data_IF_410943962830
#
_entry.id   IF_410943962830
#
_cell.length_a   1.000
_cell.length_b   1.000
_cell.length_c   1.000
_cell.angle_alpha   90.00
_cell.angle_beta   90.00
_cell.angle_gamma   90.00
#
_symmetry.space_group_name_H-M   'P 1'
#
loop_
_entity.id
_entity.type
_entity.pdbx_description
1 polymer ?
#
# COMPACT_ATOMS: atom_id res chain seq x y z
N UNK A 1 1.08 13.68 -14.14
CA UNK A 1 0.05 13.08 -15.13
C UNK A 1 0.35 12.11 -15.89
N UNK A 2 1.20 11.48 -16.14
CA UNK A 2 1.25 9.99 -17.34
C UNK A 2 -0.29 9.58 -17.71
N UNK A 3 -0.71 9.97 -18.59
CA UNK A 3 -1.56 9.20 -19.63
C UNK A 3 -1.35 7.92 -19.94
N UNK A 4 -1.79 7.19 -18.78
CA UNK A 4 -1.77 5.68 -19.75
C UNK A 4 -2.48 5.32 -20.74
N UNK A 5 -1.90 5.35 -21.75
CA UNK A 5 -3.18 4.46 -22.92
C UNK A 5 -4.11 3.29 -21.81
N UNK A 6 -5.41 3.42 -21.89
CA UNK A 6 -5.72 2.43 -21.66
C UNK A 6 -5.58 1.60 -22.73
N UNK A 7 -4.59 0.17 -22.05
CA UNK A 7 -5.12 -1.05 -22.87
C UNK A 7 -6.63 -1.60 -22.69
N UNK A 8 -6.98 -1.72 -23.86
CA UNK A 8 -8.56 -2.04 -23.79
C UNK A 8 -8.41 -3.77 -23.09
N UNK A 9 -9.37 -3.16 -22.22
CA UNK A 9 -9.94 -4.85 -21.46
C UNK A 9 -10.02 -6.01 -22.66
N UNK A 10 -9.50 -7.11 -22.30
CA UNK A 10 -9.77 -8.54 -23.22
C UNK A 10 -11.07 -8.98 -23.15
N UNK A 11 -11.60 -8.31 -22.63
CA UNK A 11 -13.65 -8.36 -22.97
C UNK A 11 -13.96 -7.27 -24.09
N UNK A 12 -13.28 -5.98 -24.00
CA UNK A 12 -13.35 -4.98 -25.14
C UNK A 12 -12.73 -5.30 -26.32
N UNK A 13 -11.55 -6.56 -26.65
CA UNK A 13 -10.75 -6.99 -27.67
C UNK A 13 -12.06 -8.10 -27.98
N UNK A 14 -12.54 -8.78 -27.35
CA UNK A 14 -13.26 -9.81 -28.01
C UNK A 14 -14.64 -9.33 -28.53
N UNK A 15 -15.45 -7.91 -27.81
CA UNK A 15 -16.87 -7.50 -27.94
C UNK A 15 -16.16 -6.88 -28.92
N UNK A 16 -15.27 -6.27 -30.07
CA UNK A 16 -14.68 -5.32 -31.18
C UNK A 16 -14.54 -6.28 -32.26
N UNK A 17 -14.03 -7.52 -32.23
CA UNK A 17 -14.37 -8.76 -32.77
C UNK A 17 -15.22 -9.54 -33.12
N UNK A 18 -16.23 -9.97 -31.96
CA UNK A 18 -17.32 -10.84 -32.06
C UNK A 18 -18.38 -10.37 -32.89
N UNK A 19 -18.35 -8.85 -32.15
CA UNK A 19 -19.62 -8.02 -32.66
C UNK A 19 -20.30 -8.14 -34.29
N UNK A 20 -18.78 -7.49 -34.80
CA UNK A 20 -19.10 -7.59 -36.12
C UNK A 20 -19.46 -9.08 -37.16
N UNK A 21 -18.90 -9.83 -36.68
CA UNK A 21 -18.84 -10.88 -37.31
C UNK A 21 -20.16 -11.27 -36.69
N UNK A 22 -20.64 -11.77 -35.58
CA UNK A 22 -21.63 -11.95 -35.17
C UNK A 22 -23.58 -11.04 -35.94
N UNK A 23 -22.77 -9.75 -36.63
CA UNK A 23 -24.22 -8.97 -37.06
C UNK A 23 -23.67 -9.29 -39.13
N UNK A 24 -22.44 -9.67 -39.22
CA UNK A 24 -22.62 -9.71 -40.63
C UNK A 24 -23.01 -11.29 -40.98
N UNK A 25 -23.16 -12.29 -39.97
CA UNK A 25 -23.26 -13.58 -40.42
C UNK A 25 -24.65 -13.48 -40.01
N UNK A 26 -25.47 -13.16 -39.37
CA UNK A 26 -26.72 -12.50 -38.53
C UNK A 26 -27.31 -12.48 -40.46
N UNK A 27 -26.81 -11.30 -41.07
CA UNK A 27 -27.50 -10.75 -41.96
C UNK A 27 -27.23 -11.56 -43.20
N UNK A 28 -26.19 -12.36 -43.64
CA UNK A 28 -25.90 -13.62 -44.86
C UNK A 28 -27.26 -14.75 -44.35
N UNK A 29 -26.82 -14.96 -43.56
CA UNK A 29 -28.25 -16.29 -42.81
C UNK A 29 -29.48 -16.01 -43.22
N UNK A 30 -30.26 -14.50 -42.82
CA UNK A 30 -31.07 -13.95 -42.66
C UNK A 30 -31.67 -13.98 -44.54
N UNK A 31 -30.56 -13.57 -45.33
CA UNK A 31 -30.78 -13.40 -46.71
C UNK A 31 -30.88 -15.15 -47.70
N UNK A 32 -30.33 -15.47 -46.70
CA UNK A 32 -30.40 -16.62 -47.74
C UNK A 32 -31.86 -17.66 -47.27
N UNK A 33 -32.32 -17.36 -46.11
CA UNK A 33 -33.42 -17.73 -45.74
C UNK A 33 -34.88 -16.96 -46.11
N UNK A 34 -34.52 -15.65 -46.29
CA UNK A 34 -35.49 -14.98 -46.95
C UNK A 34 -35.62 -15.31 -48.69
N UNK A 35 -34.35 -15.64 -49.38
CA UNK A 35 -34.43 -16.09 -50.47
C UNK A 35 -34.61 -17.68 -51.02
N UNK A 36 -34.85 -18.39 -49.90
CA UNK A 36 -35.56 -19.37 -49.90
C UNK A 36 -36.49 -19.74 -49.83
N UNK A 37 -37.25 -18.58 -49.36
CA UNK A 37 -38.91 -18.27 -49.22
C UNK A 37 -39.32 -17.60 -49.97
N UNK A 38 -38.89 -16.64 -50.56
CA UNK A 38 -39.49 -15.56 -51.56
C UNK A 38 -40.58 -14.24 -50.73
N UNK A 39 -40.41 -14.29 -49.60
CA UNK A 39 -41.15 -13.13 -48.45
C UNK A 39 -39.95 -12.41 -47.60
N UNK A 40 -39.97 -10.96 -48.29
CA UNK A 40 -39.15 -10.37 -47.40
C UNK A 40 -39.14 -10.19 -46.20
N UNK A 41 -40.95 -10.32 -45.84
CA UNK A 41 -40.95 -10.22 -44.30
C UNK A 41 -40.43 -10.89 -43.51
N UNK A 42 -39.98 -12.13 -43.60
CA UNK A 42 -39.26 -13.48 -43.35
C UNK A 42 -37.68 -12.94 -42.53
N UNK A 43 -36.99 -12.04 -43.68
CA UNK A 43 -35.74 -11.49 -43.36
C UNK A 43 -36.06 -11.12 -41.87
N UNK A 44 -36.97 -9.79 -41.82
CA UNK A 44 -36.60 -9.12 -40.34
C UNK A 44 -37.27 -10.02 -38.99
N UNK A 45 -37.49 -11.19 -39.18
CA UNK A 45 -37.78 -12.37 -38.31
C UNK A 45 -36.77 -12.76 -38.15
N UNK A 46 -36.42 -13.62 -39.52
CA UNK A 46 -35.14 -14.23 -39.10
C UNK A 46 -33.63 -13.45 -38.60
N UNK A 47 -33.60 -12.26 -39.48
CA UNK A 47 -32.31 -11.54 -38.40
C UNK A 47 -32.62 -11.31 -37.05
N UNK A 48 -33.77 -10.74 -36.39
CA UNK A 48 -34.40 -10.48 -35.18
C UNK A 48 -33.82 -11.79 -34.54
N UNK A 49 -34.35 -12.92 -34.94
CA UNK A 49 -34.14 -13.94 -34.03
C UNK A 49 -32.68 -14.80 -34.20
N UNK A 50 -31.79 -14.12 -35.35
CA UNK A 50 -29.96 -14.54 -35.23
C UNK A 50 -29.51 -13.41 -34.39
N UNK A 51 -30.14 -12.35 -34.23
CA UNK A 51 -28.99 -11.07 -33.72
C UNK A 51 -29.52 -11.98 -31.86
N UNK A 52 -30.75 -12.17 -31.43
CA UNK A 52 -31.48 -12.89 -30.49
C UNK A 52 -30.74 -14.06 -29.71
N UNK A 53 -30.08 -14.70 -30.69
CA UNK A 53 -29.14 -15.97 -30.43
C UNK A 53 -27.55 -15.62 -29.79
N UNK A 54 -27.85 -14.26 -31.24
CA UNK A 54 -25.86 -13.73 -31.31
C UNK A 54 -25.46 -13.51 -29.75
N UNK A 55 -26.27 -12.62 -29.23
CA UNK A 55 -26.03 -11.83 -28.21
C UNK A 55 -25.00 -12.52 -27.39
N UNK A 56 -24.35 -12.03 -26.79
CA UNK A 56 -23.16 -12.64 -25.76
C UNK A 56 -23.92 -12.30 -24.24
N UNK A 57 -24.87 -12.49 -24.45
CA UNK A 57 -25.57 -12.26 -22.73
C UNK A 57 -24.73 -12.86 -21.78
N UNK A 58 -24.40 -14.39 -21.85
CA UNK A 58 -24.00 -15.00 -21.12
C UNK A 58 -22.26 -14.89 -21.02
N UNK A 59 -21.71 -14.68 -21.64
CA UNK A 59 -20.43 -14.21 -21.55
C UNK A 59 -20.07 -12.93 -20.43
N UNK A 60 -21.29 -11.82 -21.12
CA UNK A 60 -21.14 -10.62 -20.15
C UNK A 60 -21.31 -11.06 -18.83
N UNK A 61 -22.43 -11.70 -18.20
CA UNK A 61 -22.93 -12.52 -17.51
C UNK A 61 -21.81 -12.96 -16.66
N UNK A 62 -21.12 -13.68 -17.23
CA UNK A 62 -19.91 -14.86 -16.79
C UNK A 62 -18.37 -13.71 -16.28
N UNK A 63 -18.10 -12.65 -16.91
CA UNK A 63 -17.50 -11.86 -16.15
C UNK A 63 -18.12 -10.97 -14.98
N UNK A 64 -19.11 -10.56 -15.40
CA UNK A 64 -19.95 -9.88 -13.88
C UNK A 64 -19.80 -11.01 -12.44
N UNK A 65 -20.09 -12.10 -12.85
CA UNK A 65 -20.11 -13.11 -11.72
C UNK A 65 -18.96 -13.37 -11.38
N UNK A 66 -17.82 -13.88 -11.84
CA UNK A 66 -16.63 -13.96 -11.71
C UNK A 66 -15.68 -12.59 -10.88
N UNK A 67 -16.03 -12.04 -11.43
CA UNK A 67 -15.47 -10.65 -10.61
C UNK A 67 -16.25 -10.61 -9.15
N UNK A 68 -17.37 -10.52 -9.29
CA UNK A 68 -17.99 -10.81 -7.82
C UNK A 68 -17.84 -11.69 -6.74
N UNK A 69 -17.84 -12.62 -7.02
CA UNK A 69 -17.12 -14.02 -6.25
C UNK A 69 -15.64 -13.81 -5.86
N UNK A 70 -14.45 -13.24 -6.73
CA UNK A 70 -13.62 -13.02 -6.76
C UNK A 70 -12.97 -11.79 -5.80
N UNK A 71 -14.21 -10.41 -5.56
CA UNK A 71 -14.16 -9.79 -4.79
C UNK A 71 -14.60 -10.02 -3.43
N UNK A 72 -15.53 -10.42 -3.44
CA UNK A 72 -16.34 -11.22 -2.18
C UNK A 72 -15.44 -12.17 -1.12
N UNK A 73 -14.52 -13.07 -2.13
CA UNK A 73 -13.68 -14.02 -1.22
C UNK A 73 -12.26 -12.92 -0.32
N UNK A 74 -12.03 -11.79 -1.24
CA UNK A 74 -11.21 -10.75 -1.21
C UNK A 74 -11.34 -10.03 0.25
N UNK A 75 -12.87 -9.66 0.35
CA UNK A 75 -13.39 -8.80 1.10
C UNK A 75 -13.73 -9.50 2.15
N UNK A 76 -13.59 -10.91 2.29
CA UNK A 76 -13.02 -11.71 3.83
C UNK A 76 -12.07 -11.81 4.28
N UNK A 77 -11.44 -12.04 3.11
CA UNK A 77 -9.87 -11.61 3.45
C UNK A 77 -9.13 -10.76 4.20
N UNK A 78 -9.92 -9.23 4.17
CA UNK A 78 -9.65 -8.09 4.78
C UNK A 78 -9.27 -7.22 3.84
N UNK A 79 -9.28 -7.08 2.11
CA UNK A 79 -8.93 -6.77 1.26
C UNK A 79 -9.97 -6.20 0.13
N UNK A 80 -9.97 -5.05 -0.30
CA UNK A 80 -11.18 -4.64 -1.06
C UNK A 80 -10.53 -4.18 -2.24
N UNK A 81 -11.23 -4.37 -3.36
CA UNK A 81 -10.78 -4.39 -5.26
C UNK A 81 -11.78 -2.87 -5.43
N UNK A 82 -10.81 -1.64 -5.92
CA UNK A 82 -12.01 -0.41 -6.48
C UNK A 82 -12.36 -0.80 -7.95
N UNK A 83 -12.92 -1.98 -8.48
CA UNK A 83 -13.22 -2.22 -9.21
C UNK A 83 -12.24 -3.51 -10.17
N UNK A 84 -13.37 -3.77 -11.35
CA UNK A 84 -13.24 -5.21 -11.82
C UNK A 84 -11.54 -4.64 -13.40
N UNK A 85 -11.84 -4.11 -13.34
CA UNK A 85 -10.20 -3.45 -14.08
C UNK A 85 -8.76 -3.52 -13.34
N UNK A 86 -9.31 -3.18 -12.13
CA UNK A 86 -7.66 -3.44 -10.88
C UNK A 86 -7.84 -4.60 -10.90
N UNK A 87 -9.34 -5.52 -10.66
CA UNK A 87 -8.52 -6.85 -10.71
C UNK A 87 -8.07 -7.77 -11.93
N UNK A 88 -7.99 -7.41 -12.45
CA UNK A 88 -7.21 -7.51 -13.94
C UNK A 88 -5.44 -7.30 -13.95
N UNK A 89 -4.78 -5.92 -13.07
CA UNK A 89 -3.48 -5.75 -12.94
C UNK A 89 -3.35 -7.03 -11.78
N UNK A 90 -3.69 -6.99 -10.88
CA UNK A 90 -3.19 -8.11 -9.87
C UNK A 90 -2.97 -9.28 -10.34
N UNK A 91 -3.28 -9.71 -11.93
CA UNK A 91 -3.40 -11.22 -12.54
C UNK A 91 -1.79 -11.26 -12.61
N UNK A 92 -1.09 -10.17 -13.19
CA UNK A 92 0.10 -10.30 -13.89
C UNK A 92 1.31 -9.49 -12.80
N UNK A 93 0.65 -9.50 -11.86
CA UNK A 93 1.55 -8.70 -10.49
C UNK A 93 2.79 -9.93 -10.12
N UNK A 94 4.16 -9.84 -10.49
CA UNK A 94 5.56 -10.10 -9.57
C UNK A 94 6.27 -10.12 -8.58
N UNK A 95 5.71 -8.24 -8.50
CA UNK A 95 6.13 -7.65 -7.05
C UNK A 95 5.10 -6.98 -6.59
N UNK A 96 5.39 -6.59 -5.36
CA UNK A 96 4.27 -5.60 -4.23
C UNK A 96 5.46 -4.54 -3.79
N UNK A 97 5.39 -3.62 -4.43
CA UNK A 97 5.83 -2.52 -3.22
C UNK A 97 5.03 -1.98 -2.38
N UNK A 98 5.46 -1.80 -0.63
CA UNK A 98 4.44 -1.61 0.25
C UNK A 98 5.53 -0.27 0.61
N UNK A 99 4.43 0.85 1.10
CA UNK A 99 5.65 1.66 1.70
C UNK A 99 4.65 1.65 3.18
N UNK A 100 5.74 2.06 3.99
CA UNK A 100 5.65 1.92 5.36
C UNK A 100 4.17 2.57 5.99
N UNK A 101 3.65 3.44 5.27
CA UNK A 101 2.40 4.20 5.55
C UNK A 101 1.43 3.28 5.54
N UNK A 102 1.03 2.58 4.08
CA UNK A 102 0.37 1.41 3.71
C UNK A 102 0.16 0.47 4.59
N UNK A 103 1.14 0.06 5.33
CA UNK A 103 1.35 -1.13 6.69
C UNK A 103 0.65 -0.57 7.96
N UNK A 104 1.16 0.86 8.06
CA UNK A 104 1.00 1.59 9.59
C UNK A 104 0.73 2.64 9.27
N UNK A 105 -0.87 2.87 9.09
CA UNK A 105 -1.49 4.30 8.87
C UNK A 105 -1.22 4.99 10.22
N UNK A 106 -1.45 6.36 9.64
CA UNK A 106 -0.97 7.05 10.87
C UNK A 106 -1.78 7.13 12.17
N UNK A 107 -0.71 6.87 13.55
CA UNK A 107 -2.17 6.62 14.55
C UNK A 107 -1.18 4.76 14.83
N UNK A 108 -1.05 4.14 14.53
CA UNK A 108 -0.84 2.82 14.70
C UNK A 108 0.51 2.61 15.18
N UNK A 109 1.16 4.21 15.59
CA UNK A 109 2.36 3.46 16.04
C UNK A 109 2.31 4.53 17.42
N UNK A 110 2.82 4.02 18.86
CA UNK A 110 2.82 4.44 19.83
C UNK A 110 4.27 4.50 20.65
N UNK A 111 4.57 5.31 21.34
CA UNK A 111 5.41 5.04 22.63
C UNK A 111 4.71 4.83 23.65
N UNK A 112 5.60 3.34 23.49
CA UNK A 112 5.42 2.61 24.71
C UNK A 112 5.77 2.73 26.06
N UNK A 113 7.21 2.80 26.15
CA UNK A 113 8.03 3.09 26.93
C UNK A 113 9.31 3.84 26.88
N UNK A 114 10.26 4.38 27.49
CA UNK A 114 11.29 4.97 27.44
C UNK A 114 12.36 4.64 28.32
N UNK A 115 13.55 3.97 28.72
CA UNK A 115 14.60 3.43 29.07
C UNK A 115 15.65 4.74 29.50
N UNK A 116 15.58 4.95 30.30
CA UNK A 116 16.48 5.83 30.49
C UNK A 116 18.50 5.31 31.03
N UNK A 117 19.36 5.73 30.21
CA UNK A 117 20.50 5.12 30.88
C UNK A 117 21.11 6.38 31.70
N UNK A 118 20.54 7.06 32.24
CA UNK A 118 21.55 8.05 33.11
C UNK A 118 22.65 8.96 32.94
N UNK A 119 22.20 9.14 31.11
CA UNK A 119 23.19 9.95 30.91
C UNK A 119 22.46 11.61 30.98
N UNK A 120 21.47 11.53 30.12
CA UNK A 120 20.87 12.77 30.13
C UNK A 120 19.07 12.69 30.52
N UNK A 121 18.30 13.57 30.49
CA UNK A 121 16.99 13.78 30.85
C UNK A 121 16.54 12.90 29.70
N UNK A 122 15.21 12.55 30.31
CA UNK A 122 13.86 11.64 29.46
C UNK A 122 13.30 12.20 28.87
N UNK A 123 13.00 13.99 29.00
CA UNK A 123 13.01 15.14 28.28
C UNK A 123 14.10 15.23 27.11
N UNK A 124 15.19 15.40 27.35
CA UNK A 124 15.97 15.54 25.91
C UNK A 124 16.45 14.39 25.19
N UNK A 125 16.28 13.09 25.90
CA UNK A 125 16.22 11.93 25.30
C UNK A 125 14.63 12.26 23.97
N UNK A 126 13.84 12.36 24.96
CA UNK A 126 12.62 12.44 23.27
C UNK A 126 12.43 13.51 23.00
N UNK A 127 13.66 14.81 23.09
CA UNK A 127 13.52 15.27 21.85
C UNK A 127 14.65 15.65 21.32
N UNK A 128 15.38 15.18 21.54
CA UNK A 128 16.16 14.84 20.79
C UNK A 128 15.70 13.81 19.35
N UNK A 129 15.57 12.67 19.73
CA UNK A 129 14.82 11.78 19.05
C UNK A 129 13.48 11.98 18.12
N UNK A 130 12.63 13.16 18.78
CA UNK A 130 11.55 13.73 17.40
C UNK A 130 12.12 14.43 16.91
N UNK A 131 13.25 15.62 17.09
CA UNK A 131 14.41 16.44 16.15
C UNK A 131 14.90 15.46 14.96
N UNK A 132 15.46 14.54 14.96
CA UNK A 132 15.82 13.97 13.99
C UNK A 132 15.11 13.34 13.50
N UNK A 133 13.90 12.36 13.43
CA UNK A 133 13.08 12.09 13.04
C UNK A 133 11.65 13.03 12.05
N UNK A 134 11.94 13.78 13.00
CA UNK A 134 11.15 15.03 12.06
C UNK A 134 12.00 15.73 10.94
N UNK A 135 12.99 15.82 11.55
CA UNK A 135 13.88 16.74 9.92
C UNK A 135 14.55 15.70 9.21
N UNK A 136 14.09 14.11 9.49
CA UNK A 136 14.36 13.48 8.85
C UNK A 136 13.16 12.99 7.71
N UNK A 137 12.02 13.69 8.13
CA UNK A 137 10.82 13.17 7.58
C UNK A 137 10.31 11.96 8.06
N UNK A 138 10.46 11.29 8.47
CA UNK A 138 9.64 9.99 9.29
C UNK A 138 8.67 10.02 9.84
N UNK A 139 7.97 8.97 9.78
CA UNK A 139 6.64 8.58 10.44
C UNK A 139 6.53 8.92 11.68
N UNK A 140 7.54 8.16 11.97
CA UNK A 140 8.09 8.22 13.90
C UNK A 140 8.45 9.96 13.82
N UNK A 141 8.66 10.48 13.58
CA UNK A 141 8.66 12.37 14.10
C UNK A 141 8.02 12.71 14.53
N UNK A 142 6.47 12.39 13.80
CA UNK A 142 5.04 13.12 14.27
C UNK A 142 4.58 12.32 15.57
N UNK A 143 5.06 11.15 15.83
CA UNK A 143 4.69 10.44 17.44
C UNK A 143 5.05 10.77 18.12
N UNK A 144 6.93 11.44 17.92
CA UNK A 144 7.96 11.52 18.87
C UNK A 144 7.68 12.67 19.33
N UNK A 145 7.06 13.61 18.30
CA UNK A 145 7.25 15.25 18.78
C UNK A 145 5.95 14.94 19.11
N UNK A 146 4.47 15.00 18.96
CA UNK A 146 3.67 14.60 19.89
C UNK A 146 3.47 14.23 21.23
N UNK A 147 4.23 13.84 21.06
CA UNK A 147 4.54 12.69 22.77
C UNK A 147 5.48 13.84 23.92
N UNK A 148 6.60 14.18 22.84
CA UNK A 148 7.52 15.44 23.86
C UNK A 148 6.67 16.56 23.95
N UNK A 149 6.07 16.85 23.08
CA UNK A 149 5.21 18.56 22.92
C UNK A 149 4.04 18.13 24.53
N UNK A 150 3.53 16.68 24.21
CA UNK A 150 2.33 16.62 25.47
C UNK A 150 3.11 16.47 26.69
N UNK A 151 4.18 15.84 26.72
CA UNK A 151 5.18 15.47 28.30
C UNK A 151 5.68 17.04 28.86
N UNK A 152 6.44 17.36 27.87
CA UNK A 152 7.48 18.35 28.51
C UNK A 152 7.17 19.88 27.84
N UNK A 153 6.83 20.27 26.57
CA UNK A 153 6.19 21.32 25.89
C UNK A 153 7.74 21.67 25.27
N UNK A 154 9.11 21.07 25.14
CA UNK A 154 10.20 21.36 24.47
C UNK A 154 10.60 20.56 23.16
N UNK A 155 11.21 21.90 22.38
CA UNK A 155 11.35 21.27 20.94
C UNK A 155 13.05 21.58 20.94
N UNK A 156 13.38 20.77 20.43
CA UNK A 156 14.71 20.61 19.59
C UNK A 156 14.80 20.63 18.13
N UNK A 157 15.67 21.41 17.38
CA UNK A 157 15.86 21.28 16.27
C UNK A 157 17.04 20.41 15.75
N UNK A 158 17.30 19.52 14.91
CA UNK A 158 18.26 18.91 14.59
C UNK A 158 18.77 19.77 12.42
N UNK A 159 20.55 19.81 12.37
CA UNK A 159 20.95 20.05 11.48
C UNK A 159 21.26 18.90 10.70
N UNK A 160 21.97 19.43 9.94
CA UNK A 160 23.47 18.22 8.74
C UNK A 160 22.35 16.82 9.43
N UNK A 161 20.82 16.66 8.85
CA UNK A 161 20.44 14.94 9.46
C UNK A 161 20.56 14.53 7.67
N UNK A 162 21.43 13.09 8.48
CA UNK A 162 21.09 12.24 7.50
C UNK A 162 20.72 10.99 7.51
N UNK A 163 20.54 9.95 6.77
CA UNK A 163 19.55 9.01 6.59
C UNK A 163 21.01 7.96 6.50
N UNK A 164 21.34 7.05 7.16
CA UNK A 164 21.76 5.66 7.52
C UNK A 164 21.24 4.96 7.14
N UNK A 165 21.86 3.53 6.83
CA UNK A 165 21.27 2.39 7.02
C UNK A 165 20.51 1.60 8.36
N UNK A 166 19.63 1.53 8.90
CA UNK A 166 18.91 1.52 9.83
C UNK A 166 19.11 2.44 10.98
N UNK A 167 19.17 3.80 10.43
CA UNK A 167 18.96 4.76 11.57
C UNK A 167 19.01 6.19 10.82
N UNK A 168 19.14 7.21 11.44
CA UNK A 168 19.00 8.66 11.04
C UNK A 168 20.54 8.92 11.88
N UNK A 169 21.09 10.16 11.54
CA UNK A 169 22.10 10.69 12.41
C UNK A 169 22.32 11.93 12.02
N UNK A 170 22.63 13.19 12.96
CA UNK A 170 22.35 14.54 12.83
C UNK A 170 22.94 15.48 14.42
N UNK A 171 23.32 16.06 14.26
CA UNK A 171 23.61 17.66 14.92
C UNK A 171 22.38 18.21 15.90
N UNK A 172 22.04 17.40 17.19
CA UNK A 172 20.93 18.28 17.99
C UNK A 172 21.62 19.32 19.21
N UNK A 173 21.09 20.53 18.95
CA UNK A 173 22.12 21.55 19.74
C UNK A 173 23.43 21.41 19.49
N UNK A 174 24.16 21.03 20.50
CA UNK A 174 26.06 20.77 20.45
C UNK A 174 26.62 19.43 20.39
N UNK A 175 25.43 18.61 20.48
CA UNK A 175 26.03 17.00 20.18
C UNK A 175 25.83 16.95 19.28
N UNK A 176 26.35 15.21 18.82
CA UNK A 176 25.93 14.73 17.68
C UNK A 176 24.89 13.29 18.01
N UNK A 177 23.73 13.21 17.48
CA UNK A 177 22.92 12.31 18.01
C UNK A 177 22.72 11.59 16.66
N UNK A 178 22.53 10.11 16.97
CA UNK A 178 22.16 8.90 16.31
C UNK A 178 21.18 8.33 16.84
N UNK A 179 19.59 7.96 15.86
CA UNK A 179 18.81 7.34 16.36
C UNK A 179 18.84 6.01 15.49
N UNK A 180 18.42 5.10 15.83
CA UNK A 180 18.39 3.71 15.16
C UNK A 180 18.40 2.00 15.53
N UNK A 181 18.33 1.28 14.65
CA UNK A 181 17.82 -0.21 15.23
C UNK A 181 19.07 -0.55 16.10
N UNK A 182 18.82 -1.63 16.65
CA UNK A 182 20.22 -2.70 17.23
C UNK A 182 21.38 -2.96 16.57
N UNK A 183 20.83 -3.05 15.26
CA UNK A 183 21.66 -3.57 13.80
C UNK A 183 23.18 -2.60 13.54
N UNK A 184 22.43 -1.29 13.58
CA UNK A 184 23.02 -0.33 13.35
C UNK A 184 24.16 -0.02 14.43
N UNK A 185 23.55 -0.09 15.96
CA UNK A 185 24.48 0.09 16.98
C UNK A 185 25.71 -0.91 17.16
N UNK A 186 25.52 -1.80 17.02
CA UNK A 186 26.20 -3.26 16.89
C UNK A 186 27.34 -2.63 15.76
N UNK A 187 27.19 -2.16 14.53
CA UNK A 187 28.19 -1.37 13.58
C UNK A 187 28.68 -0.48 14.00
N UNK A 188 28.65 0.65 14.77
CA UNK A 188 29.03 1.22 15.43
C UNK A 188 29.85 1.06 16.54
N UNK A 189 29.72 0.11 16.93
CA UNK A 189 30.51 -0.57 18.10
C UNK A 189 29.69 -0.20 19.77
N UNK A 190 28.94 0.27 19.48
CA UNK A 190 28.00 0.61 20.96
C UNK A 190 27.56 -0.91 21.16
N UNK A 191 28.38 -0.92 22.73
CA UNK A 191 27.64 -2.54 23.50
C UNK A 191 25.95 -2.33 23.81
N UNK A 192 25.08 -2.41 23.23
CA UNK A 192 23.70 -2.93 23.66
C UNK A 192 23.53 -4.02 24.05
N UNK A 193 23.08 -4.24 25.26
CA UNK A 193 22.66 -5.62 26.03
C UNK A 193 21.57 -6.44 25.08
N UNK A 194 21.90 -7.14 24.08
CA UNK A 194 21.28 -8.15 23.79
C UNK A 194 20.11 -9.28 24.50
N UNK A 195 19.34 -8.35 25.31
CA UNK A 195 18.47 -9.50 25.97
C UNK A 195 16.71 -8.93 25.91
N UNK A 196 16.21 -7.95 25.33
CA UNK A 196 14.96 -7.59 24.94
C UNK A 196 14.54 -7.56 23.41
N UNK A 197 15.17 -9.13 22.61
CA UNK A 197 14.05 -8.67 21.50
C UNK A 197 12.44 -8.59 22.01
N UNK A 198 12.56 -7.69 21.20
CA UNK A 198 10.93 -6.93 21.28
C UNK A 198 9.69 -8.22 20.90
N UNK A 199 8.94 -8.54 21.73
CA UNK A 199 7.54 -8.80 21.53
C UNK A 199 6.93 -8.51 19.98
N UNK A 200 6.59 -9.51 19.10
CA UNK A 200 6.17 -9.35 17.65
C UNK A 200 5.73 -8.12 17.31
N UNK A 201 5.15 -7.39 18.25
CA UNK A 201 4.80 -5.88 17.59
C UNK A 201 5.41 -4.69 18.40
N UNK A 202 6.24 -5.18 18.59
CA UNK A 202 7.70 -3.85 19.39
C UNK A 202 8.66 -3.45 18.54
N UNK A 203 9.28 -2.36 18.59
CA UNK A 203 10.55 -1.99 17.48
C UNK A 203 10.78 -1.26 19.10
N UNK A 204 12.36 -1.60 19.08
CA UNK A 204 13.03 -0.99 20.04
C UNK A 204 14.18 0.25 18.85
N UNK A 205 14.19 1.51 19.23
CA UNK A 205 15.20 2.28 18.66
C UNK A 205 15.85 2.67 19.70
N UNK A 206 16.87 2.69 19.48
CA UNK A 206 18.25 3.24 20.18
C UNK A 206 18.95 4.82 19.96
N UNK A 207 18.92 5.81 21.20
CA UNK A 207 19.40 6.98 20.74
C UNK A 207 20.51 7.03 21.61
N UNK A 208 21.52 7.52 20.46
CA UNK A 208 22.84 7.51 21.19
C UNK A 208 23.58 9.35 21.13
N UNK A 209 23.87 10.01 21.87
CA UNK A 209 24.43 10.89 22.04
C UNK A 209 25.86 11.21 22.23
N UNK A 210 26.43 11.87 21.30
CA UNK A 210 28.68 11.70 21.57
C UNK A 210 28.80 10.46 21.77
N UNK A 211 28.75 9.55 21.09
CA UNK A 211 28.89 8.20 20.92
C UNK A 211 28.42 7.27 21.84
N UNK A 212 27.65 7.59 23.21
CA UNK A 212 27.48 6.92 24.08
C UNK A 212 25.92 6.59 24.01
N UNK A 213 25.32 5.57 24.53
CA UNK A 213 23.94 5.28 24.12
C UNK A 213 22.93 5.81 26.01
N UNK A 214 22.09 6.59 25.21
CA UNK A 214 21.62 7.63 26.01
C UNK A 214 20.50 7.07 26.38
N UNK A 215 19.64 6.54 25.45
CA UNK A 215 18.32 5.87 26.35
C UNK A 215 17.96 4.69 25.19
N UNK A 216 16.60 3.97 25.31
CA UNK A 216 15.77 3.01 24.22
C UNK A 216 14.66 3.26 24.15
N UNK A 217 13.86 3.94 22.76
CA UNK A 217 12.39 3.96 22.60
C UNK A 217 11.96 2.86 22.81
N UNK A 218 11.04 2.07 22.77
CA UNK A 218 10.18 0.95 22.49
C UNK A 218 8.85 1.72 22.20
N UNK A 219 8.63 1.28 21.03
CA UNK A 219 7.12 1.41 20.05
C UNK A 219 6.91 0.21 20.01
N UNK A 220 5.11 0.55 20.11
CA UNK A 220 4.58 -0.52 19.97
C UNK A 220 3.19 0.17 18.81
N UNK A 221 3.51 -1.18 18.02
CA UNK A 221 2.39 -0.92 16.68
C UNK A 221 0.99 -1.44 17.34
N UNK A 222 0.15 -0.84 16.97
CA UNK A 222 -1.16 -1.45 17.23
C UNK A 222 -1.91 -1.85 16.01
N UNK A 223 -1.96 -3.50 15.91
CA UNK A 223 -2.77 -3.57 14.92
C UNK A 223 -4.21 -3.54 15.13
N UNK A 224 -4.53 -2.92 13.81
CA UNK A 224 -6.26 -2.48 13.61
C UNK A 224 -6.92 -3.82 13.56
N UNK A 225 -7.75 -4.01 14.57
CA UNK A 225 -8.40 -5.53 14.63
C UNK A 225 -9.58 -5.58 13.28
#
# INVERSE_FOLDING_TARGET
FLTEVERPDTVDRFSLIYTPIALALSIILSLVLSFGTGTPVRFFWAFSAMLSVSAPLGLLCAFGASYKNTAGRLLRAGAAIAGARQAHLLRGTEEVMLVESDLFPAGSIELESLENMGRISDEKILACAAALTEAADLELGRVLTEATRARYGVAFTARDVQLVEGGVTGAVGTGHAVLGTAALMVKMGIPIEAGKAGQSNQLNIYLVVDNALAGILTMRYQTTK
#
